data_IF_572019966048
#
_entry.id   IF_572019966048
#
_cell.length_a   1.000
_cell.length_b   1.000
_cell.length_c   1.000
_cell.angle_alpha   90.00
_cell.angle_beta   90.00
_cell.angle_gamma   90.00
#
_symmetry.space_group_name_H-M   'P 1'
#
loop_
_entity.id
_entity.type
_entity.pdbx_description
1 polymer ?
#
# COMPACT_ATOMS: atom_id res chain seq x y z
N UNK A 1 20.16 39.25 17.24
CA UNK A 1 20.45 39.38 15.54
C UNK A 1 19.85 38.44 15.08
N UNK A 2 19.91 36.87 15.57
CA UNK A 2 19.50 35.81 14.30
C UNK A 2 18.31 35.40 14.53
N UNK A 3 17.03 36.28 15.28
CA UNK A 3 15.55 35.57 14.75
C UNK A 3 14.83 35.78 13.80
N UNK A 4 15.12 37.01 13.07
CA UNK A 4 14.84 37.53 11.90
C UNK A 4 15.03 37.09 10.94
N UNK A 5 16.16 36.60 10.40
CA UNK A 5 16.76 35.32 9.42
C UNK A 5 15.88 34.66 9.25
N UNK A 6 15.65 33.61 10.59
CA UNK A 6 15.33 32.18 10.20
C UNK A 6 13.43 32.47 9.85
N UNK A 7 12.58 33.45 10.41
CA UNK A 7 11.19 33.88 9.93
C UNK A 7 10.79 33.91 8.63
N UNK A 8 12.09 35.11 8.40
CA UNK A 8 12.14 35.10 6.51
C UNK A 8 12.62 34.26 5.83
N UNK A 9 13.42 33.52 5.92
CA UNK A 9 13.53 32.20 5.05
C UNK A 9 12.38 31.31 5.27
N UNK A 10 11.57 31.11 6.21
CA UNK A 10 10.96 30.49 6.06
C UNK A 10 9.65 31.40 5.91
N UNK A 11 9.17 32.41 5.36
CA UNK A 11 8.20 33.05 4.75
C UNK A 11 8.48 32.79 3.70
N UNK A 12 9.87 33.30 3.27
CA UNK A 12 10.77 32.67 1.57
C UNK A 12 10.19 31.51 1.25
N UNK A 13 10.29 30.41 2.08
CA UNK A 13 10.22 29.05 1.46
C UNK A 13 8.80 29.30 1.61
N UNK A 14 8.37 29.21 2.26
CA UNK A 14 6.28 29.17 2.43
C UNK A 14 5.86 30.03 1.23
N UNK A 15 6.06 31.07 1.07
CA UNK A 15 6.03 31.75 -0.35
C UNK A 15 5.76 30.71 -1.40
N UNK A 16 7.47 30.08 -1.66
CA UNK A 16 7.69 29.19 -2.84
C UNK A 16 7.01 27.77 -3.01
N UNK A 17 6.40 27.15 -1.71
CA UNK A 17 6.11 25.76 -2.09
C UNK A 17 4.52 26.25 -1.90
N UNK A 18 3.80 27.26 -1.19
CA UNK A 18 2.49 27.26 -1.05
C UNK A 18 1.42 27.69 -2.63
N UNK A 19 2.42 28.05 -3.49
CA UNK A 19 1.50 27.58 -5.03
C UNK A 19 1.45 26.52 -5.29
N UNK A 20 2.61 25.70 -5.25
CA UNK A 20 3.05 24.29 -5.24
C UNK A 20 2.21 23.23 -5.01
N UNK A 21 2.38 23.39 -3.69
CA UNK A 21 1.30 22.88 -2.76
C UNK A 21 -0.62 22.88 -2.91
N UNK A 22 -0.74 24.10 -3.07
CA UNK A 22 -2.22 24.82 -3.67
C UNK A 22 -2.78 23.73 -4.72
N UNK A 23 -1.17 23.67 -5.98
CA UNK A 23 -1.76 23.26 -7.20
C UNK A 23 -1.46 21.18 -7.36
N UNK A 24 -0.97 21.11 -6.12
CA UNK A 24 -0.54 19.49 -6.09
C UNK A 24 -2.15 19.47 -5.16
N UNK A 25 -2.50 20.25 -4.30
CA UNK A 25 -4.11 19.78 -3.48
C UNK A 25 -5.18 19.29 -4.59
N UNK A 26 -5.36 20.93 -5.61
CA UNK A 26 -5.81 20.73 -6.75
C UNK A 26 -6.41 19.21 -7.05
N UNK A 27 -4.94 18.73 -7.87
CA UNK A 27 -4.09 17.66 -8.75
C UNK A 27 -4.90 16.75 -7.82
N UNK A 28 -5.02 16.69 -6.56
CA UNK A 28 -5.92 15.35 -5.52
C UNK A 28 -7.11 15.48 -6.22
N UNK A 29 -7.84 16.32 -6.31
CA UNK A 29 -9.13 16.32 -6.29
C UNK A 29 -10.12 15.58 -6.85
N UNK A 30 -9.37 15.39 -8.19
CA UNK A 30 -10.02 14.15 -9.60
C UNK A 30 -9.98 12.85 -8.77
N UNK A 31 -9.28 12.20 -8.93
CA UNK A 31 -8.98 10.54 -7.99
C UNK A 31 -9.94 10.63 -7.31
N UNK A 32 -10.26 11.74 -6.11
CA UNK A 32 -10.88 11.74 -4.57
C UNK A 32 -12.04 11.86 -5.47
N UNK A 33 -12.60 12.80 -6.16
CA UNK A 33 -14.29 12.45 -6.26
C UNK A 33 -14.75 11.55 -7.10
N UNK A 34 -13.92 10.33 -7.56
CA UNK A 34 -14.32 9.27 -7.80
C UNK A 34 -14.54 8.30 -6.79
N UNK A 35 -13.53 8.11 -5.75
CA UNK A 35 -13.92 7.46 -4.43
C UNK A 35 -15.10 7.21 -3.70
N UNK A 36 -15.98 8.54 -3.51
CA UNK A 36 -17.31 7.93 -2.98
C UNK A 36 -18.26 7.23 -3.82
N UNK A 37 -18.33 7.17 -5.42
CA UNK A 37 -18.76 6.29 -6.08
C UNK A 37 -18.74 4.74 -6.10
N UNK A 38 -16.96 4.75 -6.18
CA UNK A 38 -16.38 3.27 -5.95
C UNK A 38 -16.71 2.61 -5.08
N UNK A 39 -16.76 3.78 -3.71
CA UNK A 39 -16.79 2.61 -1.94
C UNK A 39 -18.59 2.50 -2.58
N UNK A 40 -19.64 2.95 -2.91
CA UNK A 40 -20.79 2.47 -2.74
C UNK A 40 -21.00 1.45 -3.87
N UNK A 41 -20.76 1.24 -5.01
CA UNK A 41 -20.41 -0.05 -5.63
C UNK A 41 -20.11 -1.14 -5.16
N UNK A 42 -18.72 -0.59 -4.66
CA UNK A 42 -17.65 -1.81 -4.29
C UNK A 42 -18.80 -2.68 -2.16
N UNK A 43 -19.01 -1.56 -1.52
CA UNK A 43 -19.80 -1.81 -0.34
C UNK A 43 -21.20 -2.73 -0.91
N UNK A 44 -22.20 -1.86 -1.61
CA UNK A 44 -23.10 -2.97 -2.06
C UNK A 44 -23.01 -3.82 -2.73
N UNK A 45 -22.26 -4.00 -3.82
CA UNK A 45 -21.70 -5.35 -4.39
C UNK A 45 -21.21 -6.12 -3.44
N UNK A 46 -20.28 -5.80 -2.16
CA UNK A 46 -20.24 -7.08 -1.17
C UNK A 46 -21.71 -7.47 -0.50
N UNK A 47 -22.10 -6.80 -0.12
CA UNK A 47 -23.60 -6.53 0.49
C UNK A 47 -24.54 -7.56 0.23
N UNK A 48 -24.70 -7.61 -1.28
CA UNK A 48 -25.21 -8.33 -2.28
C UNK A 48 -25.02 -9.49 -2.17
N UNK A 49 -23.55 -9.80 -2.77
CA UNK A 49 -22.73 -10.97 -2.95
C UNK A 49 -22.56 -11.78 -1.36
N UNK A 50 -22.57 -11.15 -0.43
CA UNK A 50 -22.91 -11.88 1.24
C UNK A 50 -24.25 -12.36 1.71
N UNK A 51 -25.32 -11.68 1.13
CA UNK A 51 -26.44 -11.92 1.61
C UNK A 51 -27.11 -12.81 0.51
N UNK A 52 -26.71 -13.32 -0.76
CA UNK A 52 -27.39 -14.50 -1.69
C UNK A 52 -26.38 -15.83 -1.79
N UNK A 53 -27.40 -16.98 -1.92
CA UNK A 53 -26.34 -17.98 -2.85
C UNK A 53 -25.24 -17.45 -3.37
N UNK A 54 -24.52 -18.63 -3.32
CA UNK A 54 -23.02 -18.04 -4.42
C UNK A 54 -23.63 -18.93 -5.89
N UNK A 55 -22.91 -18.12 -6.78
CA UNK A 55 -23.91 -18.61 -7.79
C UNK A 55 -24.90 -18.25 -8.02
N UNK A 56 -25.74 -17.87 -8.26
CA UNK A 56 -26.59 -16.78 -8.02
C UNK A 56 -26.93 -15.67 -8.90
N UNK A 57 -27.87 -15.33 -9.74
CA UNK A 57 -27.61 -14.13 -10.62
C UNK A 57 -27.66 -12.96 -9.72
N UNK A 58 -28.12 -13.04 -8.65
CA UNK A 58 -27.72 -11.85 -7.65
C UNK A 58 -26.70 -11.57 -7.21
N UNK A 59 -25.61 -13.24 -7.09
CA UNK A 59 -24.47 -12.66 -6.41
C UNK A 59 -23.28 -12.25 -7.65
N UNK A 60 -23.70 -12.63 -8.95
CA UNK A 60 -23.15 -12.24 -10.39
C UNK A 60 -23.02 -10.58 -10.36
N UNK A 61 -24.86 -10.19 -9.97
CA UNK A 61 -24.18 -8.46 -9.91
C UNK A 61 -23.91 -7.84 -9.04
N UNK A 62 -23.99 -8.70 -7.46
CA UNK A 62 -22.95 -8.23 -6.70
C UNK A 62 -21.21 -8.23 -6.53
N UNK A 63 -20.82 -9.05 -7.40
CA UNK A 63 -19.91 -9.58 -7.89
C UNK A 63 -19.45 -8.67 -8.95
N UNK A 64 -20.00 -8.21 -9.62
CA UNK A 64 -19.71 -7.17 -11.24
C UNK A 64 -19.69 -5.85 -10.55
N UNK A 65 -20.92 -5.27 -9.33
CA UNK A 65 -20.89 -4.13 -9.26
C UNK A 65 -19.70 -3.64 -8.05
N UNK A 66 -18.84 -4.85 -7.46
CA UNK A 66 -17.69 -5.04 -6.28
C UNK A 66 -16.36 -5.16 -7.22
N UNK A 67 -16.50 -5.78 -8.47
CA UNK A 67 -15.31 -6.05 -9.32
C UNK A 67 -15.26 -4.06 -10.09
N UNK A 68 -16.39 -3.65 -10.04
CA UNK A 68 -16.56 -1.78 -10.91
C UNK A 68 -16.18 -1.05 -9.60
N UNK A 69 -16.39 -1.32 -8.67
CA UNK A 69 -15.37 -0.18 -8.00
C UNK A 69 -14.40 -0.69 -7.17
N UNK A 70 -13.68 -2.01 -7.20
CA UNK A 70 -12.59 -2.22 -6.95
C UNK A 70 -11.15 -2.06 -8.09
N UNK A 71 -12.18 -1.83 -8.92
CA UNK A 71 -11.32 -1.13 -9.91
C UNK A 71 -10.74 -0.09 -10.24
N UNK A 72 -11.49 1.34 -9.51
CA UNK A 72 -10.75 2.48 -9.06
C UNK A 72 -10.03 2.58 -8.06
N UNK A 73 -10.32 1.84 -7.08
CA UNK A 73 -9.44 1.45 -6.04
C UNK A 73 -7.74 1.12 -6.20
N UNK A 74 -7.92 -0.35 -7.21
CA UNK A 74 -6.89 -0.98 -7.47
C UNK A 74 -6.16 -0.17 -8.55
N UNK A 75 -6.57 1.04 -8.96
CA UNK A 75 -5.84 1.93 -10.15
C UNK A 75 -5.19 3.08 -9.66
N UNK A 76 -5.42 3.54 -8.02
CA UNK A 76 -5.36 4.73 -7.59
C UNK A 76 -3.95 5.16 -8.02
N UNK A 77 -2.79 4.57 -8.04
CA UNK A 77 -1.78 5.28 -8.15
C UNK A 77 -1.67 5.82 -9.76
N UNK A 78 -2.00 5.08 -10.79
CA UNK A 78 -2.06 5.56 -12.20
C UNK A 78 -2.76 6.64 -12.51
N UNK A 79 -4.45 6.56 -11.64
CA UNK A 79 -5.58 8.07 -11.56
C UNK A 79 -4.59 9.45 -10.82
N UNK A 80 -3.46 8.76 -9.95
CA UNK A 80 -3.14 10.11 -9.34
C UNK A 80 -1.56 10.83 -10.45
N UNK A 81 -0.88 10.00 -10.62
CA UNK A 81 -0.08 10.13 -11.48
C UNK A 81 -0.45 10.90 -12.61
N UNK A 82 -1.30 10.58 -13.49
CA UNK A 82 -2.36 11.76 -14.46
C UNK A 82 -2.61 12.70 -13.98
N UNK A 83 -3.46 12.80 -12.61
CA UNK A 83 -3.41 14.37 -11.81
C UNK A 83 -2.58 14.94 -11.99
N UNK A 84 -1.70 14.24 -11.31
CA UNK A 84 -0.20 14.97 -10.55
C UNK A 84 0.14 15.92 -12.48
N UNK A 85 0.20 14.95 -13.49
CA UNK A 85 0.66 15.47 -14.61
C UNK A 85 -0.57 16.47 -15.40
N UNK A 86 -1.50 16.62 -14.81
CA UNK A 86 -2.28 17.46 -15.67
C UNK A 86 -2.46 18.62 -14.80
N UNK A 87 -2.24 18.79 -13.52
CA UNK A 87 -2.59 20.05 -12.80
C UNK A 87 -1.00 20.32 -12.99
N UNK A 88 0.22 19.98 -13.75
CA UNK A 88 1.05 20.98 -13.64
C UNK A 88 1.36 21.66 -15.47
N UNK A 89 0.50 21.03 -16.04
CA UNK A 89 0.39 20.90 -17.60
C UNK A 89 -0.66 21.23 -17.90
N UNK A 90 -1.40 22.61 -17.75
CA UNK A 90 -2.77 23.36 -17.86
C UNK A 90 -3.62 22.28 -18.71
N UNK A 91 -3.71 21.06 -17.90
CA UNK A 91 -4.56 20.17 -18.37
C UNK A 91 -4.42 19.75 -19.86
N UNK A 92 -3.03 19.56 -20.12
CA UNK A 92 -2.76 18.93 -21.89
C UNK A 92 -2.80 17.04 -21.86
N UNK A 93 -3.64 17.23 -22.72
CA UNK A 93 -3.78 15.35 -23.03
C UNK A 93 -2.44 14.72 -23.18
N UNK A 94 -1.52 15.47 -23.64
CA UNK A 94 -0.41 14.66 -24.38
C UNK A 94 0.65 14.38 -22.60
N UNK A 95 0.30 15.18 -21.70
CA UNK A 95 1.19 14.95 -20.18
C UNK A 95 0.44 13.88 -19.89
N UNK A 96 -0.69 13.42 -19.92
CA UNK A 96 -1.77 12.37 -19.47
C UNK A 96 -1.04 11.12 -19.96
N UNK A 97 -1.27 10.86 -20.98
CA UNK A 97 -0.39 10.04 -21.82
C UNK A 97 0.81 9.59 -21.37
N UNK A 98 1.90 10.73 -21.46
CA UNK A 98 3.09 10.59 -20.74
C UNK A 98 3.47 9.83 -19.54
N UNK A 99 2.29 10.81 -18.59
CA UNK A 99 2.31 10.30 -17.44
C UNK A 99 1.98 8.58 -16.89
N UNK A 100 1.16 8.07 -17.89
CA UNK A 100 0.85 6.79 -17.93
C UNK A 100 2.19 5.89 -18.21
N UNK A 101 2.62 6.20 -19.46
CA UNK A 101 3.94 5.61 -20.13
C UNK A 101 4.59 5.42 -19.19
N UNK A 102 5.24 6.59 -18.46
CA UNK A 102 6.15 6.96 -17.70
C UNK A 102 5.75 5.85 -16.09
N UNK A 103 4.53 5.67 -15.40
CA UNK A 103 4.39 5.17 -14.94
C UNK A 103 4.38 3.40 -14.93
N UNK A 104 3.95 2.71 -16.04
CA UNK A 104 4.40 1.80 -16.82
C UNK A 104 6.07 1.30 -16.90
N UNK A 105 6.72 2.53 -17.20
CA UNK A 105 8.27 1.95 -17.20
C UNK A 105 8.42 2.09 -15.63
N UNK A 106 8.17 3.02 -15.31
CA UNK A 106 8.52 2.92 -13.67
C UNK A 106 8.41 1.56 -12.93
N UNK A 107 7.04 1.12 -12.79
CA UNK A 107 6.94 -0.44 -12.67
C UNK A 107 7.37 -1.42 -13.33
N UNK A 108 7.72 -1.38 -14.64
CA UNK A 108 8.37 -2.69 -15.89
C UNK A 108 9.64 -2.48 -15.69
N UNK A 109 10.67 -1.57 -14.94
CA UNK A 109 12.13 -1.16 -14.45
C UNK A 109 12.53 -2.12 -13.20
N UNK A 110 11.29 -2.37 -12.51
CA UNK A 110 11.53 -3.25 -11.60
C UNK A 110 11.24 -4.77 -11.63
N UNK A 111 10.03 -4.96 -12.52
CA UNK A 111 9.72 -6.26 -12.58
C UNK A 111 10.82 -7.43 -12.69
N UNK A 112 11.71 -7.13 -13.84
CA UNK A 112 12.92 -8.09 -14.09
C UNK A 112 14.06 -8.25 -12.63
N UNK A 113 13.90 -7.35 -11.51
CA UNK A 113 14.62 -7.20 -10.54
C UNK A 113 13.97 -8.06 -9.32
N UNK A 114 12.86 -8.15 -9.44
CA UNK A 114 12.26 -9.22 -8.71
C UNK A 114 12.54 -10.59 -9.00
N UNK A 115 13.31 -11.35 -7.93
CA UNK A 115 13.75 -12.30 -8.59
C UNK A 115 12.38 -13.36 -7.27
N UNK A 116 11.40 -14.23 -8.19
CA UNK A 116 10.54 -15.36 -7.48
C UNK A 116 11.22 -15.88 -6.33
N UNK A 117 10.13 -16.47 -5.68
CA UNK A 117 10.94 -17.11 -4.29
C UNK A 117 11.30 -18.58 -4.60
N UNK A 118 12.30 -18.53 -4.06
CA UNK A 118 13.08 -19.99 -4.65
C UNK A 118 12.61 -21.21 -3.90
N UNK A 119 10.96 -21.01 -3.01
CA UNK A 119 11.04 -22.13 -2.29
C UNK A 119 9.07 -22.00 -2.74
N UNK A 120 8.56 -23.00 -3.48
CA UNK A 120 7.37 -23.47 -3.47
C UNK A 120 7.08 -24.63 -2.62
N UNK A 121 6.45 -24.29 -1.33
CA UNK A 121 6.54 -25.24 -0.46
C UNK A 121 4.87 -24.94 0.65
N UNK A 122 3.91 -25.80 0.07
CA UNK A 122 2.37 -25.02 0.76
C UNK A 122 2.59 -24.35 2.13
N UNK A 123 2.02 -22.89 1.86
CA UNK A 123 2.24 -22.58 3.27
C UNK A 123 2.62 -21.44 3.79
N UNK A 124 4.17 -20.76 3.43
CA UNK A 124 4.66 -20.32 3.93
C UNK A 124 4.91 -18.77 2.92
N UNK A 125 4.82 -17.54 3.21
CA UNK A 125 5.23 -15.89 2.95
C UNK A 125 6.37 -16.19 1.55
N UNK A 126 5.46 -15.77 0.55
CA UNK A 126 6.21 -15.60 -0.64
C UNK A 126 7.26 -13.95 -0.19
N UNK A 127 8.18 -14.72 -0.04
CA UNK A 127 9.46 -13.58 0.23
C UNK A 127 10.16 -13.25 -1.14
N UNK A 128 10.11 -12.11 -1.89
CA UNK A 128 10.60 -11.85 -3.22
C UNK A 128 12.04 -11.57 -2.24
N UNK A 129 13.27 -11.45 -3.34
CA UNK A 129 14.90 -11.17 -3.34
C UNK A 129 14.68 -10.19 -4.03
N UNK A 130 15.23 -8.58 -3.81
CA UNK A 130 15.82 -7.95 -4.37
C UNK A 130 16.78 -7.63 -4.24
N UNK A 131 17.57 -7.32 -5.45
CA UNK A 131 18.75 -7.11 -5.44
C UNK A 131 20.05 -7.32 -4.43
N UNK A 132 19.50 -6.14 -3.45
CA UNK A 132 20.31 -5.89 -2.59
C UNK A 132 19.82 -6.44 -0.94
N UNK A 133 17.92 -6.62 -1.02
CA UNK A 133 17.47 -7.15 -0.23
C UNK A 133 16.92 -8.42 -0.26
N UNK A 134 17.17 -9.53 1.05
CA UNK A 134 16.14 -10.81 1.30
C UNK A 134 15.53 -10.55 2.02
N UNK A 135 14.42 -11.29 1.56
CA UNK A 135 12.77 -11.62 2.86
C UNK A 135 12.21 -10.01 2.45
N UNK A 136 11.96 -9.67 1.21
CA UNK A 136 11.07 -8.46 0.95
C UNK A 136 9.50 -9.11 1.43
N UNK A 137 8.73 -8.83 2.58
CA UNK A 137 7.58 -9.30 2.50
C UNK A 137 6.70 -8.51 1.31
N UNK A 138 5.52 -9.96 1.00
CA UNK A 138 4.44 -9.87 0.05
C UNK A 138 3.80 -8.36 0.39
N UNK A 139 3.58 -7.25 1.13
CA UNK A 139 2.84 -6.69 1.46
C UNK A 139 3.29 -5.51 0.36
N UNK A 140 4.84 -5.38 0.83
CA UNK A 140 5.71 -4.42 0.11
C UNK A 140 5.67 -4.57 -1.52
N UNK A 141 5.30 -5.71 -2.25
CA UNK A 141 5.33 -6.09 -3.43
C UNK A 141 3.69 -6.37 -3.72
N UNK A 142 2.94 -6.05 -5.23
CA UNK A 142 2.15 -6.01 -6.10
C UNK A 142 2.09 -5.94 -7.43
N UNK A 143 0.63 -6.07 -8.00
CA UNK A 143 0.71 -6.17 -9.41
C UNK A 143 -0.37 -4.78 -9.46
N UNK A 144 1.06 -3.65 -10.16
CA UNK A 144 0.25 -2.17 -10.23
C UNK A 144 0.26 -2.72 -12.36
N UNK A 145 -1.32 -2.21 -12.73
CA UNK A 145 -1.41 -2.27 -14.18
C UNK A 145 -1.03 -4.01 -14.41
N UNK A 146 -1.04 -4.78 -13.75
CA UNK A 146 -0.16 -6.10 -14.39
C UNK A 146 0.93 -6.74 -14.82
N UNK A 147 1.87 -5.01 -13.94
CA UNK A 147 3.41 -5.81 -13.83
C UNK A 147 3.61 -5.93 -12.42
N UNK A 148 4.40 -7.08 -12.14
CA UNK A 148 4.79 -7.03 -11.07
C UNK A 148 6.15 -6.08 -10.54
N UNK A 149 5.31 -5.83 -9.70
CA UNK A 149 6.56 -4.18 -8.80
C UNK A 149 6.44 -3.81 -7.16
N UNK A 150 7.22 -2.65 -6.73
CA UNK A 150 7.03 -2.72 -5.55
C UNK A 150 5.25 -1.89 -5.40
N UNK A 151 4.35 -2.05 -4.01
CA UNK A 151 3.54 -1.55 -3.64
C UNK A 151 3.84 -0.46 -3.04
N UNK A 152 4.06 0.79 -4.26
CA UNK A 152 4.33 2.02 -3.39
C UNK A 152 2.84 2.83 -3.28
N UNK A 153 2.01 2.45 -3.10
CA UNK A 153 0.59 3.45 -2.83
C UNK A 153 0.74 4.07 -4.13
N UNK A 154 -0.02 5.45 -3.42
CA UNK A 154 0.45 6.44 -4.58
C UNK A 154 1.28 7.69 -4.69
N UNK A 155 2.36 6.98 -3.78
CA UNK A 155 2.70 7.74 -3.76
C UNK A 155 4.36 7.69 -5.48
N UNK A 156 4.42 6.06 -5.51
CA UNK A 156 4.68 6.39 -6.62
C UNK A 156 4.35 6.85 -7.66
N UNK A 157 2.90 7.34 -7.88
CA UNK A 157 2.58 7.87 -9.41
C UNK A 157 2.32 9.49 -8.96
N UNK A 158 2.63 9.84 -8.04
CA UNK A 158 3.16 11.29 -7.64
C UNK A 158 4.18 11.60 -7.94
N UNK A 159 4.99 11.12 -7.90
CA UNK A 159 6.45 11.38 -8.30
C UNK A 159 6.63 11.11 -9.61
N UNK A 160 6.28 10.07 -10.51
CA UNK A 160 6.23 9.55 -11.80
C UNK A 160 5.75 10.71 -12.39
N UNK A 161 4.57 11.49 -12.28
CA UNK A 161 3.16 12.18 -12.68
C UNK A 161 3.83 13.64 -12.57
N UNK A 162 5.05 14.36 -11.22
CA UNK A 162 6.25 15.26 -11.51
C UNK A 162 6.55 15.04 -12.20
N UNK A 163 7.43 13.78 -12.69
CA UNK A 163 8.87 13.81 -13.64
C UNK A 163 7.77 13.94 -14.74
N UNK A 164 6.81 13.38 -15.04
CA UNK A 164 6.25 13.77 -16.57
C UNK A 164 5.68 15.16 -16.47
N UNK A 165 5.24 15.80 -15.47
CA UNK A 165 4.41 17.29 -15.73
C UNK A 165 6.15 18.42 -16.11
N UNK A 166 7.27 18.12 -15.46
CA UNK A 166 8.95 19.02 -15.83
C UNK A 166 8.89 18.60 -16.80
N UNK A 167 9.12 17.23 -17.39
CA UNK A 167 9.59 17.33 -19.07
C UNK A 167 8.54 17.49 -19.69
N UNK A 168 7.18 17.49 -19.64
CA UNK A 168 6.54 18.23 -20.46
C UNK A 168 6.27 19.63 -20.75
N UNK A 169 6.41 20.44 -19.35
CA UNK A 169 6.99 22.01 -19.10
C UNK A 169 8.21 22.45 -20.06
N UNK A 170 9.32 21.44 -20.40
CA UNK A 170 10.12 21.85 -20.41
C UNK A 170 10.53 21.10 -22.03
N UNK A 171 10.46 20.12 -22.58
CA UNK A 171 10.79 19.71 -24.02
C UNK A 171 9.42 19.89 -24.84
N UNK A 172 8.35 19.97 -24.61
CA UNK A 172 7.40 19.97 -25.63
C UNK A 172 6.98 20.64 -26.84
N UNK A 173 8.00 21.73 -26.84
CA UNK A 173 8.16 22.48 -27.76
C UNK A 173 9.51 22.46 -28.49
N UNK A 174 10.75 21.92 -27.58
CA UNK A 174 11.57 21.47 -28.24
C UNK A 174 11.59 21.07 -30.18
N UNK A 175 12.76 21.53 -30.65
CA UNK A 175 13.21 20.66 -31.88
C UNK A 175 14.35 20.36 -32.06
N UNK A 176 14.21 19.14 -32.73
CA UNK A 176 15.70 18.46 -32.84
C UNK A 176 16.21 18.28 -34.35
N UNK A 177 17.42 18.12 -34.78
CA UNK A 177 18.02 18.04 -35.62
C UNK A 177 17.31 17.15 -37.03
N UNK A 178 17.39 17.82 -37.86
CA UNK A 178 16.17 17.33 -39.13
C UNK A 178 16.61 15.94 -39.49
N UNK A 179 17.32 14.77 -39.11
CA UNK A 179 17.58 13.38 -39.22
C UNK A 179 17.01 12.97 -38.39
N UNK A 180 16.81 13.47 -36.92
CA UNK A 180 15.58 13.17 -35.57
C UNK A 180 14.09 13.88 -35.79
N UNK A 181 13.94 14.97 -36.58
CA UNK A 181 13.02 15.59 -36.28
C UNK A 181 11.78 15.16 -36.15
N UNK A 182 11.45 14.12 -36.45
CA UNK A 182 10.31 13.44 -36.21
C UNK A 182 9.95 13.15 -35.14
N UNK A 183 10.60 13.44 -33.96
CA UNK A 183 10.92 13.31 -32.68
C UNK A 183 10.06 14.35 -32.03
N UNK A 184 10.59 15.50 -32.77
CA UNK A 184 10.20 17.07 -32.01
C UNK A 184 8.92 17.41 -31.44
N UNK A 185 9.23 18.36 -30.52
CA UNK A 185 7.82 18.65 -29.83
C UNK A 185 6.94 17.97 -28.89
N UNK A 186 5.91 17.80 -28.61
CA UNK A 186 4.95 16.84 -27.79
C UNK A 186 5.67 15.58 -28.18
N UNK A 187 6.08 14.79 -29.12
CA UNK A 187 6.08 13.51 -29.27
C UNK A 187 7.72 13.30 -28.50
N UNK A 188 8.70 14.48 -28.25
CA UNK A 188 9.89 14.09 -27.17
C UNK A 188 9.39 13.65 -25.83
N UNK A 189 8.62 13.96 -25.22
CA UNK A 189 8.37 14.53 -23.63
C UNK A 189 7.71 12.64 -23.50
N UNK A 190 6.90 12.09 -23.57
CA UNK A 190 7.23 10.16 -23.53
C UNK A 190 8.11 9.92 -23.82
N UNK A 191 9.61 10.37 -24.84
CA UNK A 191 10.60 9.41 -24.84
C UNK A 191 11.73 9.92 -23.76
N UNK A 192 11.81 11.44 -22.95
CA UNK A 192 12.67 11.51 -22.60
C UNK A 192 12.01 11.14 -21.30
N UNK A 193 10.71 11.14 -21.04
CA UNK A 193 9.81 10.75 -19.58
C UNK A 193 10.34 9.30 -19.79
N UNK A 194 10.31 8.60 -20.54
CA UNK A 194 10.73 6.95 -20.66
C UNK A 194 12.11 6.92 -19.82
N UNK A 195 12.85 7.81 -20.51
CA UNK A 195 14.37 7.78 -19.65
C UNK A 195 14.61 7.86 -18.00
N UNK A 196 13.98 9.38 -17.79
CA UNK A 196 13.80 10.25 -16.80
C UNK A 196 13.79 9.08 -15.02
N UNK A 197 12.35 8.36 -15.72
CA UNK A 197 11.37 7.80 -14.36
C UNK A 197 12.27 6.49 -14.34
N UNK A 198 13.30 5.72 -14.96
CA UNK A 198 14.06 4.41 -14.55
C UNK A 198 14.91 4.80 -13.24
N UNK A 199 15.43 5.90 -13.01
CA UNK A 199 16.64 6.27 -11.87
C UNK A 199 15.60 6.37 -10.44
N UNK A 200 14.45 6.88 -10.90
CA UNK A 200 13.48 6.59 -9.71
C UNK A 200 12.81 5.29 -9.20
N UNK A 201 13.02 4.55 -10.61
CA UNK A 201 12.41 3.40 -9.91
C UNK A 201 13.40 2.45 -8.88
N UNK A 202 14.89 2.50 -9.58
CA UNK A 202 16.08 2.57 -8.53
C UNK A 202 16.38 2.55 -6.93
N UNK A 203 16.03 4.22 -7.15
CA UNK A 203 15.65 4.63 -5.61
C UNK A 203 14.64 4.16 -5.03
N UNK A 204 13.44 3.89 -4.89
CA UNK A 204 12.36 3.34 -5.02
C UNK A 204 12.75 1.52 -4.65
N UNK A 205 13.62 0.72 -4.98
CA UNK A 205 13.82 -0.44 -5.13
C UNK A 205 14.94 -0.52 -3.93
N UNK A 206 15.68 0.52 -3.45
CA UNK A 206 16.82 0.93 -2.58
C UNK A 206 15.93 1.12 -0.93
N UNK A 207 15.17 2.33 -1.42
CA UNK A 207 14.34 3.06 0.11
C UNK A 207 12.98 2.58 0.29
N UNK A 208 12.30 1.87 -0.30
CA UNK A 208 11.08 1.28 0.24
C UNK A 208 11.03 -0.09 0.96
N UNK A 209 12.42 -1.35 0.70
CA UNK A 209 11.99 -2.43 1.86
C UNK A 209 12.63 -1.57 2.95
N UNK A 210 13.08 -0.27 3.21
CA UNK A 210 13.69 -0.09 4.48
C UNK A 210 12.48 0.45 4.77
N UNK A 211 11.23 1.50 4.56
CA UNK A 211 9.94 1.65 5.17
C UNK A 211 9.36 0.56 5.27
N UNK A 212 9.73 -0.52 4.63
CA UNK A 212 9.00 -1.84 5.35
C UNK A 212 9.59 -2.60 6.42
N UNK A 213 10.85 -2.85 6.37
CA UNK A 213 11.32 -3.04 7.85
C UNK A 213 10.83 -2.33 8.68
N UNK A 214 10.92 -0.94 8.67
CA UNK A 214 10.06 0.33 9.91
C UNK A 214 8.63 -0.25 10.02
N UNK A 215 7.81 -0.61 9.17
CA UNK A 215 6.67 -0.93 9.48
C UNK A 215 6.41 -2.19 10.09
N UNK A 216 6.81 -2.97 9.55
CA UNK A 216 7.13 -4.73 10.46
C UNK A 216 7.78 -4.31 12.08
N UNK A 217 8.69 -3.22 12.50
CA UNK A 217 9.09 -3.16 13.44
C UNK A 217 8.49 -2.26 14.46
N UNK A 218 7.44 -1.07 13.92
CA UNK A 218 6.24 -0.56 14.07
C UNK A 218 4.85 -1.06 14.73
N UNK A 219 4.61 -2.25 13.83
CA UNK A 219 3.48 -3.47 14.22
C UNK A 219 4.01 -3.98 15.34
N UNK A 220 4.98 -4.57 15.69
CA UNK A 220 5.86 -5.40 16.74
C UNK A 220 5.59 -4.00 18.32
N UNK A 221 6.42 -3.09 17.92
CA UNK A 221 6.28 -2.20 19.30
C UNK A 221 5.16 -1.93 19.51
N UNK A 222 4.21 -2.00 18.53
CA UNK A 222 2.74 -1.38 18.71
C UNK A 222 1.86 -2.23 19.36
N UNK A 223 1.77 -3.40 18.94
CA UNK A 223 1.37 -4.72 20.31
C UNK A 223 2.23 -4.63 21.15
N UNK A 224 2.86 -4.38 21.73
CA UNK A 224 3.74 -4.14 23.08
C UNK A 224 2.95 -3.09 24.09
N UNK A 225 2.17 -1.88 23.33
CA UNK A 225 1.97 -0.98 24.17
C UNK A 225 0.61 -1.40 24.68
N UNK A 226 0.47 -0.62 26.04
CA UNK A 226 -0.63 -0.59 26.84
C UNK A 226 -2.45 -0.39 25.86
N UNK A 227 -3.22 -1.03 26.36
CA UNK A 227 -4.12 -0.85 26.14
C UNK A 227 -4.95 0.00 25.47
N UNK A 228 -5.13 0.43 24.17
CA UNK A 228 -5.67 1.55 23.70
C UNK A 228 -4.31 2.54 23.04
N UNK A 229 -3.69 2.47 23.78
CA UNK A 229 -2.05 3.57 23.37
C UNK A 229 -1.68 2.89 22.09
N UNK A 230 -2.18 1.79 21.48
CA UNK A 230 -1.46 1.16 20.27
C UNK A 230 -2.68 2.30 19.44
N UNK A 231 -3.60 2.10 19.63
CA UNK A 231 -4.67 2.45 19.21
C UNK A 231 -4.34 3.79 18.70
N UNK A 232 -4.47 4.61 19.77
CA UNK A 232 -4.20 5.84 19.29
C UNK A 232 -2.92 6.83 18.61
N UNK A 233 -1.53 5.68 18.99
CA UNK A 233 -0.77 6.05 18.30
C UNK A 233 -1.02 5.54 16.34
N UNK A 234 -1.49 4.41 16.72
CA UNK A 234 -2.05 4.11 15.25
C UNK A 234 -2.95 4.99 14.45
N UNK A 235 -3.86 5.57 15.04
CA UNK A 235 -4.93 6.27 14.10
C UNK A 235 -4.42 7.77 14.35
N UNK A 236 -3.11 8.28 14.40
CA UNK A 236 -2.61 9.38 14.49
C UNK A 236 -1.94 9.38 13.39
N UNK A 237 -1.31 8.17 13.13
CA UNK A 237 -0.28 8.28 11.84
C UNK A 237 -0.78 7.48 10.70
N UNK A 238 -2.36 6.55 11.03
CA UNK A 238 -2.73 6.63 9.85
C UNK A 238 -3.71 8.05 9.34
N UNK A 239 -4.26 8.92 10.14
CA UNK A 239 -5.37 9.72 9.87
C UNK A 239 -4.14 11.13 8.76
N UNK A 240 -2.71 11.12 9.57
CA UNK A 240 -1.51 11.86 8.81
C UNK A 240 -1.30 11.79 7.30
N UNK A 241 -1.14 10.36 7.16
CA UNK A 241 -1.38 9.44 5.89
C UNK A 241 -2.27 9.65 5.07
N UNK A 242 -3.05 9.83 5.11
CA UNK A 242 -4.58 10.05 4.58
C UNK A 242 -4.63 11.56 3.37
N UNK A 243 -4.01 12.10 3.77
CA UNK A 243 -3.66 13.29 2.46
C UNK A 243 -2.55 12.99 1.21
N UNK A 244 -1.78 11.88 2.02
CA UNK A 244 -0.20 11.26 0.52
C UNK A 244 -1.54 10.28 0.54
N UNK A 245 -2.44 9.62 0.63
CA UNK A 245 -3.09 8.51 0.05
C UNK A 245 -1.92 6.90 0.50
N UNK A 246 -0.92 7.39 1.41
CA UNK A 246 -0.42 5.97 1.97
C UNK A 246 -0.65 5.56 3.22
N UNK A 247 -2.12 5.91 3.73
CA UNK A 247 -2.84 5.40 4.48
C UNK A 247 -2.85 3.64 4.44
N UNK A 248 -3.30 3.29 3.38
CA UNK A 248 -3.41 2.11 2.69
C UNK A 248 -1.89 1.05 2.56
N UNK A 249 -0.81 1.82 2.48
CA UNK A 249 0.74 1.31 2.33
C UNK A 249 0.77 1.29 3.95
N UNK A 250 0.21 2.00 4.90
CA UNK A 250 0.50 1.86 6.53
C UNK A 250 -0.33 0.88 7.04
N UNK A 251 -1.34 0.81 7.32
CA UNK A 251 -2.29 -0.40 7.72
C UNK A 251 -2.04 -1.86 6.91
N UNK A 252 -2.05 -1.93 5.41
CA UNK A 252 -1.94 -3.38 5.17
C UNK A 252 -1.15 -4.03 5.38
N UNK A 253 0.33 -4.24 5.78
CA UNK A 253 1.00 -4.90 6.23
C UNK A 253 0.61 -5.39 7.84
N UNK A 254 -0.16 -4.22 8.43
CA UNK A 254 -0.07 -4.97 9.65
C UNK A 254 -1.67 -5.33 10.36
N UNK A 255 -2.41 -5.26 9.05
CA UNK A 255 -3.88 -6.34 9.02
C UNK A 255 -3.67 -7.59 8.31
N UNK A 256 -2.56 -7.36 7.26
CA UNK A 256 -2.47 -8.99 6.65
C UNK A 256 -1.29 -9.73 6.42
N UNK A 257 -0.79 -9.00 7.54
CA UNK A 257 0.80 -10.11 7.64
C UNK A 257 1.13 -9.94 8.29
N UNK A 258 2.21 -10.70 8.97
CA UNK A 258 3.12 -11.01 10.79
C UNK A 258 3.20 -9.32 10.78
N UNK A 259 3.84 -8.61 10.52
CA UNK A 259 3.59 -7.13 11.23
C UNK A 259 2.79 -7.04 11.81
N UNK A 260 1.11 -7.43 11.93
CA UNK A 260 0.55 -7.67 12.80
C UNK A 260 0.45 -7.82 13.97
N UNK A 261 1.27 -9.45 13.98
CA UNK A 261 1.72 -10.37 14.88
C UNK A 261 0.79 -11.73 13.92
N UNK A 262 0.91 -12.95 14.45
CA UNK A 262 0.77 -14.43 14.21
C UNK A 262 0.04 -14.90 15.63
N UNK A 263 -1.30 -16.28 15.52
CA UNK A 263 -1.56 -16.74 16.24
C UNK A 263 -0.56 -17.55 16.79
N UNK A 264 0.52 -17.94 16.29
CA UNK A 264 1.81 -19.05 15.98
C UNK A 264 2.85 -18.10 16.73
N UNK A 265 3.19 -16.82 17.41
CA UNK A 265 3.53 -15.93 18.04
C UNK A 265 3.10 -15.62 19.47
N UNK A 266 1.86 -15.42 19.11
CA UNK A 266 1.14 -14.65 20.28
C UNK A 266 1.62 -16.45 21.48
N UNK A 267 1.03 -17.44 21.24
CA UNK A 267 0.72 -18.75 21.30
C UNK A 267 2.72 -18.76 22.22
N UNK A 268 3.68 -18.57 21.75
CA UNK A 268 4.64 -18.73 21.43
C UNK A 268 5.19 -17.81 22.83
N UNK A 269 4.76 -16.58 22.75
CA UNK A 269 5.35 -15.51 23.71
C UNK A 269 4.12 -15.77 24.69
N UNK A 270 2.89 -16.19 25.03
CA UNK A 270 2.41 -17.08 26.21
C UNK A 270 2.70 -18.39 27.01
N UNK A 271 3.53 -18.70 26.30
CA UNK A 271 4.32 -20.01 26.79
C UNK A 271 5.59 -19.74 27.53
N UNK A 272 5.99 -18.19 27.47
CA UNK A 272 7.44 -17.59 27.98
C UNK A 272 6.65 -16.52 29.49
N UNK A 273 5.22 -16.76 29.91
CA UNK A 273 4.92 -15.80 30.33
C UNK A 273 4.51 -16.76 31.75
N UNK A 274 4.60 -16.18 32.81
CA UNK A 274 3.91 -16.53 34.00
C UNK A 274 2.74 -17.63 34.13
N UNK A 275 3.38 -18.53 35.22
CA UNK A 275 2.05 -19.55 35.08
C UNK A 275 0.58 -18.96 35.62
N UNK A 276 0.46 -17.46 36.02
CA UNK A 276 -0.55 -17.24 36.32
C UNK A 276 -1.13 -16.83 35.54
N UNK A 277 -0.45 -16.06 34.61
CA UNK A 277 -1.14 -15.61 33.31
C UNK A 277 -1.85 -16.43 32.11
N UNK A 278 -0.93 -17.92 31.93
CA UNK A 278 -1.21 -19.19 31.42
C UNK A 278 -2.60 -19.62 31.85
N UNK A 279 -2.76 -19.84 33.69
CA UNK A 279 -4.03 -20.29 33.84
C UNK A 279 -5.08 -18.92 33.16
N UNK A 280 -5.37 -17.72 33.91
CA UNK A 280 -5.71 -16.69 33.20
C UNK A 280 -5.99 -16.90 31.96
N UNK A 281 -5.41 -17.40 31.17
CA UNK A 281 -5.72 -17.65 29.59
C UNK A 281 -6.69 -18.65 29.13
N UNK A 282 -6.39 -19.59 29.84
CA UNK A 282 -7.26 -21.00 29.99
C UNK A 282 -8.69 -20.94 30.63
N UNK A 283 -8.73 -20.00 31.33
CA UNK A 283 -10.17 -20.09 31.92
C UNK A 283 -10.80 -19.06 31.18
N UNK A 284 -10.14 -18.20 30.34
CA UNK A 284 -10.58 -17.26 30.26
C UNK A 284 -10.84 -17.93 28.44
N UNK A 285 -10.46 -18.70 27.94
CA UNK A 285 -10.11 -19.71 26.79
C UNK A 285 -11.93 -20.50 27.03
N UNK A 286 -11.84 -21.26 28.12
CA UNK A 286 -12.66 -22.26 29.13
C UNK A 286 -14.47 -21.52 28.74
N UNK A 287 -14.23 -20.55 29.21
CA UNK A 287 -15.24 -19.68 29.55
C UNK A 287 -15.80 -19.16 28.07
N UNK A 288 -14.95 -19.00 27.03
CA UNK A 288 -15.34 -18.54 25.83
C UNK A 288 -15.78 -19.40 25.05
N UNK A 289 -15.49 -20.49 25.12
CA UNK A 289 -16.16 -21.87 24.19
C UNK A 289 -16.72 -22.78 25.12
N UNK A 290 -17.06 -22.51 26.01
CA UNK A 290 -17.41 -23.37 26.67
C UNK A 290 -16.73 -25.32 26.93
N UNK A 291 -15.45 -25.02 27.01
CA UNK A 291 -14.83 -25.98 27.41
C UNK A 291 -14.27 -26.35 28.65
N UNK A 292 -13.38 -27.42 29.34
CA UNK A 292 -12.76 -27.80 30.30
C UNK A 292 -11.60 -28.25 29.92
N UNK A 293 -10.08 -27.54 29.38
CA UNK A 293 -9.19 -27.69 29.10
C UNK A 293 -7.98 -27.59 30.31
N UNK A 294 -7.33 -28.49 30.81
CA UNK A 294 -6.95 -28.42 32.01
C UNK A 294 -5.51 -27.63 31.83
N UNK A 295 -4.79 -27.46 30.65
CA UNK A 295 -3.89 -26.75 31.01
C UNK A 295 -3.49 -26.14 29.38
N UNK A 296 -2.59 -25.12 28.80
CA UNK A 296 -2.65 -24.45 28.17
C UNK A 296 -1.97 -25.13 27.42
N UNK A 297 -1.29 -26.25 27.19
CA UNK A 297 -0.90 -27.15 26.34
C UNK A 297 -1.34 -27.67 25.36
N UNK A 298 -2.61 -28.05 26.11
CA UNK A 298 -3.52 -29.22 25.05
C UNK A 298 -4.59 -27.84 24.20
N UNK A 299 -4.92 -26.63 24.73
CA UNK A 299 -5.31 -25.31 23.74
C UNK A 299 -4.48 -25.35 22.64
N UNK A 300 -3.06 -25.05 22.93
CA UNK A 300 -2.19 -25.00 22.09
C UNK A 300 -2.07 -25.86 20.97
N UNK A 301 -2.62 -27.41 20.95
CA UNK A 301 -2.17 -28.22 20.39
C UNK A 301 -3.51 -28.11 19.36
N UNK A 302 -4.68 -28.05 19.70
CA UNK A 302 -6.18 -28.01 19.58
C UNK A 302 -5.81 -26.88 18.32
N UNK A 303 -5.13 -25.75 18.33
CA UNK A 303 -5.21 -24.81 17.53
C UNK A 303 -4.06 -25.07 16.49
N UNK A 304 -3.01 -25.68 17.18
CA UNK A 304 -2.14 -26.11 16.20
C UNK A 304 -2.95 -27.44 14.82
N UNK A 305 -3.47 -28.34 15.37
CA UNK A 305 -4.12 -29.07 14.37
C UNK A 305 -5.55 -28.27 13.58
N UNK A 306 -5.42 -27.15 13.51
CA UNK A 306 -6.00 -25.98 12.75
C UNK A 306 -5.14 -24.83 11.88
N UNK A 307 -4.36 -25.82 10.96
CA UNK A 307 -3.55 -24.96 10.02
C UNK A 307 -3.70 -23.58 9.49
N UNK A 308 -5.26 -23.72 9.41
CA UNK A 308 -5.94 -22.37 9.18
C UNK A 308 -6.18 -21.03 10.30
N UNK A 309 -5.81 -21.46 11.23
CA UNK A 309 -5.54 -20.61 12.52
C UNK A 309 -3.98 -20.70 12.69
N UNK A 310 -3.68 -21.50 12.79
CA UNK A 310 -2.08 -21.49 13.16
C UNK A 310 -1.39 -20.64 12.11
N UNK A 311 -1.57 -20.89 10.83
CA UNK A 311 -0.81 -19.53 9.90
C UNK A 311 -1.32 -18.84 9.84
N UNK A 312 -2.70 -18.16 10.69
CA UNK A 312 -3.06 -17.34 10.23
C UNK A 312 -1.71 -15.59 10.95
N UNK A 313 -2.05 -15.37 10.11
CA UNK A 313 -1.06 -13.79 10.20
C UNK A 313 -1.82 -12.93 10.06
N UNK A 314 -1.40 -11.24 10.62
CA UNK A 314 -1.97 -10.20 10.32
C UNK A 314 -2.88 -9.72 11.27
N UNK A 315 -3.68 -8.77 11.64
CA UNK A 315 -4.74 -9.06 12.77
C UNK A 315 -6.11 -9.24 12.34
N UNK A 316 -6.60 -8.37 10.75
CA UNK A 316 -7.51 -8.95 10.43
C UNK A 316 -8.02 -10.47 10.18
N UNK A 317 -6.96 -11.10 9.46
CA UNK A 317 -6.77 -12.21 9.31
C UNK A 317 -6.78 -12.95 10.59
N UNK A 318 -6.07 -12.51 11.72
CA UNK A 318 -6.34 -13.23 13.27
C UNK A 318 -7.70 -13.21 13.05
N UNK A 319 -8.40 -12.07 13.52
CA UNK A 319 -9.80 -11.32 13.83
C UNK A 319 -10.82 -12.49 13.09
N UNK A 320 -11.20 -12.86 12.26
CA UNK A 320 -11.57 -13.33 10.72
C UNK A 320 -11.69 -15.01 11.30
N UNK A 321 -10.65 -15.53 11.20
CA UNK A 321 -10.05 -16.72 11.43
C UNK A 321 -10.99 -17.20 13.14
N UNK A 322 -10.32 -16.54 13.34
CA UNK A 322 -10.88 -16.94 15.32
C UNK A 322 -12.42 -16.78 15.68
N UNK A 323 -12.79 -15.81 14.77
CA UNK A 323 -14.79 -15.60 14.80
C UNK A 323 -15.27 -17.03 14.45
N UNK A 324 -14.82 -17.24 13.44
CA UNK A 324 -15.09 -18.34 12.35
C UNK A 324 -14.91 -19.92 13.00
N UNK A 325 -14.25 -19.88 14.20
CA UNK A 325 -14.16 -21.30 14.78
C UNK A 325 -15.07 -21.60 15.84
#
# INVERSE_FOLDING_TARGET
MFKSSFKDKLKAFAANIMPTLSKLSKAFLLPIALLPIAGVFLGVGAAIAANTPEQSTLWFIGKVMGNMGDVCFGNLPVLFCISVALAYTKDSGVAAITAVVGFLVFNGAQAPLFIAPATKTNDKVFEYSLLWYKHVSNSLTGSNMGILSLNTGVLGGIFVGAIAAKCYNKFHQTQLPTAISFFSGTKLVPIITFVAVIPLSFIFMMAWPVIGLGLNKFGQVSGTLPYGTDSLIFEIVERSLVPFGLHHVFYAPLWWTSAGGSIAEGFNTLNTQSEEVKKAFVDSYNKLHGTNHNNLKAIIDIVKAKDALWGAVGDQIISQRVIVT
#
